data_IF_330853018711
#
_entry.id   IF_330853018711
#
_cell.length_a   1.000
_cell.length_b   1.000
_cell.length_c   1.000
_cell.angle_alpha   90.00
_cell.angle_beta   90.00
_cell.angle_gamma   90.00
#
_symmetry.space_group_name_H-M   'P 1'
#
loop_
_entity.id
_entity.type
_entity.pdbx_description
1 polymer ?
#
# COMPACT_ATOMS: atom_id res chain seq x y z
N UNK A 1 18.02 4.48 -6.67
CA UNK A 1 17.95 3.98 -5.05
C UNK A 1 18.88 5.50 -5.06
N UNK A 2 17.97 6.40 -5.76
CA UNK A 2 18.54 7.40 -5.32
C UNK A 2 17.35 8.97 -5.78
N UNK A 3 16.77 8.51 -6.69
CA UNK A 3 15.39 9.16 -7.14
C UNK A 3 13.82 8.55 -6.18
N UNK A 4 14.10 6.88 -5.94
CA UNK A 4 13.30 6.55 -5.26
C UNK A 4 13.24 7.46 -3.58
N UNK A 5 14.78 7.62 -2.91
CA UNK A 5 15.00 8.01 -2.07
C UNK A 5 14.70 9.76 -1.98
N UNK A 6 15.06 9.93 -2.96
CA UNK A 6 14.23 11.42 -2.50
C UNK A 6 12.58 11.84 -3.01
N UNK A 7 11.72 10.71 -3.08
CA UNK A 7 10.35 10.89 -2.97
C UNK A 7 10.10 10.64 -1.45
N UNK A 8 11.05 9.54 -0.97
CA UNK A 8 10.72 9.50 0.52
C UNK A 8 11.54 10.65 1.67
N UNK A 9 11.99 11.63 1.04
CA UNK A 9 13.22 12.31 2.12
C UNK A 9 11.38 13.65 2.34
N UNK A 10 10.49 14.01 2.04
CA UNK A 10 9.43 14.54 2.07
C UNK A 10 8.11 13.92 2.89
N UNK A 11 7.26 14.16 3.78
CA UNK A 11 6.94 13.65 4.43
C UNK A 11 5.55 13.24 3.22
N UNK A 12 5.04 11.75 3.02
CA UNK A 12 4.22 11.41 2.25
C UNK A 12 3.21 12.28 2.01
N UNK A 13 2.29 12.71 3.14
CA UNK A 13 1.03 13.68 3.33
C UNK A 13 1.27 14.99 3.01
N UNK A 14 2.95 15.65 3.11
CA UNK A 14 2.80 16.84 2.37
C UNK A 14 2.86 17.04 1.11
N UNK A 15 3.43 15.95 0.64
CA UNK A 15 3.54 16.19 -1.18
C UNK A 15 2.08 15.81 -1.41
N UNK A 16 1.22 15.21 -1.30
CA UNK A 16 -0.28 14.90 -1.16
C UNK A 16 -0.99 16.36 -1.38
N UNK A 17 -0.95 16.79 -0.09
CA UNK A 17 -1.45 18.28 -0.02
C UNK A 17 -0.88 19.03 -1.10
N UNK A 18 0.19 19.10 -1.37
CA UNK A 18 0.62 20.04 -2.26
C UNK A 18 0.21 20.06 -3.76
N UNK A 19 0.44 18.49 -3.84
CA UNK A 19 -0.44 17.84 -5.19
C UNK A 19 -2.38 18.22 -5.47
N UNK A 20 -2.84 18.34 -4.51
CA UNK A 20 -4.15 19.01 -4.01
C UNK A 20 -4.21 20.59 -4.16
N UNK A 21 -3.81 20.59 -3.73
CA UNK A 21 -3.53 22.50 -3.46
C UNK A 21 -3.25 23.00 -5.21
N UNK A 22 -2.06 22.58 -5.70
CA UNK A 22 -1.68 22.73 -7.12
C UNK A 22 -2.45 22.23 -8.10
N UNK A 23 -2.73 20.91 -8.21
CA UNK A 23 -3.97 20.20 -9.25
C UNK A 23 -5.30 20.65 -8.72
N UNK A 24 -5.64 20.84 -7.68
CA UNK A 24 -6.71 20.52 -7.79
C UNK A 24 -7.28 19.43 -6.85
N UNK A 25 -8.42 19.40 -5.98
CA UNK A 25 -9.02 18.13 -4.91
C UNK A 25 -9.70 17.62 -6.08
N UNK A 26 -9.11 16.11 -6.71
CA UNK A 26 -10.16 15.13 -6.93
C UNK A 26 -9.78 13.41 -7.08
N UNK A 27 -10.81 12.84 -7.16
CA UNK A 27 -10.51 11.45 -7.10
C UNK A 27 -9.33 11.13 -7.85
N UNK A 28 -8.89 11.38 -9.24
CA UNK A 28 -7.89 10.93 -10.49
C UNK A 28 -6.69 11.55 -9.60
N UNK A 29 -6.81 12.77 -9.03
CA UNK A 29 -5.22 13.98 -8.44
C UNK A 29 -4.88 12.42 -7.42
N UNK A 30 -6.02 12.43 -6.78
CA UNK A 30 -5.51 11.66 -5.00
C UNK A 30 -5.20 10.20 -5.63
N UNK A 31 -5.39 9.68 -6.13
CA UNK A 31 -5.43 8.46 -6.94
C UNK A 31 -3.79 8.05 -7.20
N UNK A 32 -3.96 9.03 -8.26
CA UNK A 32 -2.32 9.13 -9.10
C UNK A 32 -1.19 9.18 -8.18
N UNK A 33 -1.42 10.38 -7.29
CA UNK A 33 -0.55 10.88 -6.32
C UNK A 33 -0.10 10.01 -5.35
N UNK A 34 -1.27 9.26 -4.56
CA UNK A 34 -1.18 8.44 -3.93
C UNK A 34 -0.01 6.83 -4.33
N UNK A 35 -0.41 6.47 -5.30
CA UNK A 35 0.14 5.66 -6.29
C UNK A 35 1.76 5.97 -6.29
N UNK A 36 1.96 6.72 -6.95
CA UNK A 36 3.26 7.45 -7.13
C UNK A 36 3.96 6.91 -5.87
N UNK A 37 3.48 7.87 -4.81
CA UNK A 37 3.61 7.58 -3.77
C UNK A 37 4.21 6.21 -2.96
N UNK A 38 3.69 5.60 -3.09
CA UNK A 38 3.53 3.97 -2.49
C UNK A 38 4.29 2.98 -3.60
N UNK A 39 4.90 4.08 -4.91
CA UNK A 39 5.92 2.88 -5.53
C UNK A 39 6.92 3.11 -4.82
N UNK A 40 7.87 3.46 -4.52
CA UNK A 40 8.96 3.31 -3.51
C UNK A 40 8.96 1.96 -2.29
N UNK A 41 8.57 2.55 -1.63
CA UNK A 41 8.22 1.14 -0.43
C UNK A 41 7.63 -0.55 -1.43
N UNK A 42 6.79 -0.24 -2.51
CA UNK A 42 6.51 -1.75 -2.64
C UNK A 42 7.45 -2.00 -4.23
N UNK A 43 8.31 -1.31 -4.31
CA UNK A 43 9.53 -1.70 -5.38
C UNK A 43 10.58 -2.07 -4.31
N UNK A 44 11.00 -1.59 -3.84
CA UNK A 44 12.34 -1.99 -2.11
C UNK A 44 11.27 -3.14 -1.44
N UNK A 45 10.08 -3.24 -1.69
CA UNK A 45 9.96 -4.87 -0.69
C UNK A 45 9.94 -5.76 -2.01
N UNK A 46 9.83 -5.70 -3.21
CA UNK A 46 9.91 -6.67 -4.38
C UNK A 46 11.32 -7.08 -4.90
N UNK A 47 11.46 -6.24 -4.40
CA UNK A 47 13.50 -5.86 -5.07
C UNK A 47 13.91 -6.80 -4.07
N UNK A 48 13.56 -6.55 -2.51
CA UNK A 48 14.55 -7.26 -1.87
C UNK A 48 14.03 -9.03 -1.66
N UNK A 49 12.60 -9.50 -1.61
CA UNK A 49 12.29 -10.65 -2.16
C UNK A 49 12.48 -11.13 -3.65
N UNK A 50 12.89 -10.67 -4.45
CA UNK A 50 13.40 -11.19 -5.93
C UNK A 50 15.01 -11.20 -5.69
N UNK A 51 15.93 -10.85 -5.04
CA UNK A 51 17.27 -10.91 -5.29
C UNK A 51 17.26 -12.22 -3.66
N UNK A 52 16.26 -12.96 -2.91
CA UNK A 52 16.29 -13.17 -2.40
C UNK A 52 16.08 -14.87 -2.76
N UNK A 53 15.14 -14.91 -3.73
CA UNK A 53 15.20 -16.14 -4.55
C UNK A 53 15.81 -15.96 -5.81
N UNK A 54 16.63 -15.25 -5.82
CA UNK A 54 17.87 -15.33 -7.08
C UNK A 54 19.06 -16.15 -6.58
N UNK A 55 19.52 -15.54 -5.74
CA UNK A 55 20.64 -16.27 -5.35
C UNK A 55 20.37 -18.07 -4.19
N UNK A 56 18.49 -18.48 -4.51
CA UNK A 56 18.32 -20.11 -4.24
C UNK A 56 19.12 -20.95 -5.24
N UNK A 57 19.31 -22.44 -4.77
CA UNK A 57 19.80 -23.11 -6.04
C UNK A 57 18.71 -23.44 -6.99
N UNK A 58 17.44 -23.41 -6.92
CA UNK A 58 16.84 -23.87 -8.24
C UNK A 58 17.39 -23.18 -9.08
N UNK A 59 17.38 -21.73 -8.77
CA UNK A 59 17.80 -20.84 -9.80
C UNK A 59 19.13 -20.78 -10.47
N UNK A 60 20.07 -21.40 -9.94
CA UNK A 60 21.40 -21.45 -10.19
C UNK A 60 21.13 -23.10 -10.86
N UNK A 61 20.99 -23.81 -10.37
CA UNK A 61 20.60 -25.13 -11.04
C UNK A 61 19.82 -24.63 -12.74
N UNK A 62 18.94 -23.92 -12.78
CA UNK A 62 18.25 -23.50 -13.88
C UNK A 62 18.87 -22.85 -14.81
N UNK A 63 19.89 -21.70 -14.49
CA UNK A 63 20.98 -21.52 -15.49
C UNK A 63 22.29 -22.11 -15.72
N UNK A 64 22.39 -23.34 -14.73
CA UNK A 64 23.48 -24.44 -15.14
C UNK A 64 22.85 -25.17 -16.30
N UNK A 65 21.19 -25.43 -16.03
CA UNK A 65 20.45 -25.81 -17.26
C UNK A 65 20.72 -25.28 -18.94
N UNK A 66 21.06 -24.07 -18.96
CA UNK A 66 21.18 -22.93 -19.64
C UNK A 66 19.58 -22.22 -20.15
N UNK A 67 19.04 -22.10 -18.60
CA UNK A 67 17.65 -21.33 -18.92
C UNK A 67 18.04 -19.81 -19.24
N UNK A 68 17.28 -19.61 -19.92
CA UNK A 68 17.64 -17.65 -20.35
C UNK A 68 16.76 -16.82 -19.21
N UNK A 69 17.44 -15.78 -18.86
CA UNK A 69 16.88 -14.74 -17.86
C UNK A 69 15.17 -14.78 -17.48
N UNK A 70 14.52 -14.53 -18.95
CA UNK A 70 13.48 -14.29 -18.68
C UNK A 70 12.60 -15.59 -18.29
N UNK A 71 12.57 -16.81 -18.68
CA UNK A 71 12.48 -17.96 -18.63
C UNK A 71 12.52 -18.21 -16.60
N UNK A 72 13.64 -17.97 -16.02
CA UNK A 72 13.59 -17.62 -14.71
C UNK A 72 12.91 -16.53 -14.14
N UNK A 73 12.48 -15.43 -14.26
CA UNK A 73 12.12 -14.09 -13.90
C UNK A 73 10.52 -14.87 -13.87
N UNK A 74 9.80 -15.60 -15.18
CA UNK A 74 8.53 -15.55 -15.26
C UNK A 74 8.44 -17.22 -14.44
N UNK A 75 9.33 -18.14 -14.38
CA UNK A 75 8.75 -19.10 -14.30
C UNK A 75 9.41 -19.59 -12.72
N UNK A 76 10.59 -19.21 -12.04
CA UNK A 76 11.20 -19.72 -11.20
C UNK A 76 11.04 -18.48 -10.17
N UNK A 77 11.11 -17.42 -10.16
CA UNK A 77 11.31 -16.23 -9.29
C UNK A 77 9.70 -15.74 -9.07
N UNK A 78 9.03 -15.18 -10.37
CA UNK A 78 7.81 -14.30 -10.20
C UNK A 78 6.61 -15.37 -9.52
N UNK A 79 6.87 -16.29 -9.12
CA UNK A 79 5.54 -17.33 -8.54
C UNK A 79 5.97 -17.55 -6.95
N UNK A 80 7.44 -17.41 -6.93
CA UNK A 80 7.79 -17.04 -5.60
C UNK A 80 7.53 -15.97 -4.53
N UNK A 81 7.66 -14.58 -5.58
CA UNK A 81 7.57 -13.49 -5.20
C UNK A 81 6.62 -12.78 -5.31
N UNK A 82 5.14 -13.13 -6.12
CA UNK A 82 4.15 -12.71 -6.01
C UNK A 82 3.78 -12.97 -5.09
N UNK A 83 3.25 -14.03 -4.45
CA UNK A 83 2.72 -13.70 -2.83
C UNK A 83 3.40 -12.86 -1.50
N UNK A 84 4.46 -13.09 -1.01
CA UNK A 84 4.98 -11.93 0.09
C UNK A 84 5.00 -10.54 -0.40
N UNK A 85 4.82 -10.32 -1.93
CA UNK A 85 4.88 -8.63 -2.88
C UNK A 85 3.15 -8.55 -2.52
N UNK A 86 2.51 -9.71 -2.84
CA UNK A 86 0.74 -9.71 -2.85
C UNK A 86 0.43 -9.21 -1.15
N UNK A 87 0.80 -9.70 -0.18
CA UNK A 87 0.89 -9.75 1.32
C UNK A 87 0.74 -8.54 1.78
N UNK A 88 2.50 -7.87 0.74
CA UNK A 88 3.27 -6.42 1.73
C UNK A 88 1.81 -5.37 0.73
N UNK A 89 1.30 -5.59 -0.57
CA UNK A 89 0.18 -4.48 -0.73
C UNK A 89 -0.48 -4.43 0.16
N UNK A 90 -1.43 -5.32 0.43
CA UNK A 90 -2.48 -5.15 1.13
C UNK A 90 -2.07 -4.05 2.78
N UNK A 91 -0.83 -4.36 2.85
CA UNK A 91 -0.71 -3.32 4.06
C UNK A 91 -0.36 -1.43 3.19
N UNK A 92 0.18 -1.56 1.97
CA UNK A 92 0.02 -0.61 1.64
C UNK A 92 -1.60 -0.11 1.28
N UNK A 93 -2.63 -1.03 1.29
CA UNK A 93 -3.63 -0.67 0.95
C UNK A 93 -4.33 0.26 1.92
N UNK A 94 -4.15 -0.69 3.40
CA UNK A 94 -4.28 -0.12 4.17
C UNK A 94 -3.44 1.19 4.42
N UNK A 95 -2.32 1.46 4.55
CA UNK A 95 -1.68 2.56 4.66
C UNK A 95 -2.53 3.51 3.57
N UNK A 96 -2.69 3.61 2.52
CA UNK A 96 -3.28 4.46 1.67
C UNK A 96 -4.98 4.66 1.24
N UNK A 97 -5.62 3.79 2.69
CA UNK A 97 -7.00 4.50 3.09
C UNK A 97 -6.80 5.54 4.77
N UNK A 98 -5.93 5.05 5.33
CA UNK A 98 -5.53 6.16 6.60
C UNK A 98 -4.96 7.74 5.70
N UNK A 99 -4.62 7.38 4.74
CA UNK A 99 -3.93 8.91 4.06
C UNK A 99 -5.00 9.49 3.13
N UNK A 100 -5.41 8.62 2.19
CA UNK A 100 -6.71 9.18 1.96
C UNK A 100 -7.65 9.84 2.61
N UNK A 101 -8.09 9.45 3.71
CA UNK A 101 -8.87 9.83 5.20
C UNK A 101 -8.40 10.66 5.52
N UNK A 102 -7.04 10.92 5.75
CA UNK A 102 -6.78 12.05 6.28
C UNK A 102 -6.56 13.55 5.72
N UNK A 103 -6.29 13.31 4.07
CA UNK A 103 -6.72 13.90 3.40
C UNK A 103 -7.58 14.90 3.25
N UNK A 104 -8.66 13.53 3.20
CA UNK A 104 -10.38 14.25 3.45
C UNK A 104 -10.49 15.11 4.53
N UNK A 105 -9.96 14.22 5.63
CA UNK A 105 -10.54 15.20 6.76
C UNK A 105 -10.33 16.52 6.93
N UNK A 106 -8.77 17.16 5.99
CA UNK A 106 -8.51 17.95 5.88
C UNK A 106 -8.93 18.92 4.40
N UNK A 107 -10.04 18.27 3.87
CA UNK A 107 -10.87 19.09 2.79
C UNK A 107 -10.10 19.03 1.50
N UNK A 108 -8.70 18.36 1.83
CA UNK A 108 -7.74 18.73 0.43
C UNK A 108 -7.86 17.39 -0.65
N UNK A 109 -8.79 16.26 -0.38
CA UNK A 109 -9.08 14.86 -1.20
C UNK A 109 -10.67 15.14 -2.62
N UNK A 110 -11.26 14.67 -2.12
CA UNK A 110 -12.60 14.48 -3.29
C UNK A 110 -13.40 15.76 -2.98
N UNK A 111 -13.81 16.26 -3.84
CA UNK A 111 -14.42 17.90 -3.48
C UNK A 111 -16.32 17.26 -2.76
N UNK A 112 -16.95 17.80 -2.40
CA UNK A 112 -18.35 17.57 -2.22
C UNK A 112 -18.96 17.41 -3.58
N UNK A 113 -19.95 16.77 -4.02
CA UNK A 113 -21.14 15.59 -3.26
C UNK A 113 -20.57 14.49 -3.17
N UNK A 114 -18.91 14.27 -3.45
CA UNK A 114 -18.69 12.31 -3.70
C UNK A 114 -18.46 12.50 -2.49
N UNK A 115 -18.81 10.77 -1.99
CA UNK A 115 -18.93 10.45 -0.31
C UNK A 115 -17.39 9.95 0.00
N UNK A 116 -17.10 10.72 0.99
CA UNK A 116 -16.03 9.92 1.53
C UNK A 116 -15.87 9.91 3.11
N UNK A 117 -15.36 8.75 3.99
CA UNK A 117 -15.05 8.08 4.77
C UNK A 117 -14.51 9.39 5.94
N UNK A 118 -13.41 10.25 5.41
CA UNK A 118 -12.20 11.07 5.67
C UNK A 118 -13.15 12.28 6.05
N UNK A 119 -14.42 12.44 4.78
CA UNK A 119 -15.33 13.91 5.04
C UNK A 119 -16.35 13.93 5.73
N UNK A 120 -16.89 12.59 5.89
CA UNK A 120 -18.12 12.43 6.64
C UNK A 120 -17.40 12.62 8.08
N UNK A 121 -16.34 11.96 8.69
CA UNK A 121 -15.51 12.19 9.89
C UNK A 121 -15.93 13.24 10.04
N UNK A 122 -14.92 14.64 9.09
CA UNK A 122 -15.20 16.02 9.00
C UNK A 122 -15.79 16.26 9.42
N UNK A 123 -16.99 16.00 8.54
CA UNK A 123 -18.52 16.90 8.80
C UNK A 123 -18.95 16.69 9.96
N UNK A 124 -19.34 15.26 11.03
CA UNK A 124 -19.63 15.05 12.17
C UNK A 124 -18.61 15.66 13.03
N UNK A 125 -17.28 15.91 12.72
CA UNK A 125 -16.64 16.70 13.79
C UNK A 125 -17.57 18.28 14.49
N UNK A 126 -18.37 19.11 13.78
CA UNK A 126 -19.04 20.11 14.28
C UNK A 126 -20.30 19.81 15.19
N UNK A 127 -20.69 18.13 15.11
CA UNK A 127 -22.05 18.01 15.69
C UNK A 127 -21.97 16.69 16.57
N UNK A 128 -20.74 16.80 17.56
CA UNK A 128 -20.70 15.71 18.25
C UNK A 128 -21.11 15.80 18.95
N UNK A 129 -21.73 16.74 20.03
CA UNK A 129 -22.40 16.74 20.80
C UNK A 129 -24.05 16.85 20.24
N UNK A 130 -24.40 16.97 19.57
CA UNK A 130 -25.73 16.46 19.45
C UNK A 130 -26.30 15.43 18.37
N UNK A 131 -24.92 14.72 17.65
CA UNK A 131 -25.30 13.65 16.93
C UNK A 131 -23.74 13.14 16.68
N UNK A 132 -23.30 12.85 17.76
CA UNK A 132 -22.03 11.64 17.37
C UNK A 132 -21.66 10.78 16.42
N UNK A 133 -22.88 9.95 15.73
CA UNK A 133 -22.92 8.45 15.01
C UNK A 133 -22.43 9.41 13.91
N UNK A 134 -22.94 10.27 13.75
CA UNK A 134 -22.00 10.65 12.00
C UNK A 134 -20.68 10.56 11.54
N UNK A 135 -19.65 11.15 13.00
CA UNK A 135 -18.64 10.90 12.79
C UNK A 135 -18.17 9.36 12.74
N UNK A 136 -18.61 8.92 14.10
CA UNK A 136 -18.20 7.39 14.73
C UNK A 136 -18.46 6.42 13.45
N UNK A 137 -19.97 6.40 13.21
CA UNK A 137 -19.85 5.37 12.31
C UNK A 137 -18.55 5.21 10.78
N UNK A 138 -18.52 6.28 10.14
CA UNK A 138 -17.64 6.12 9.12
C UNK A 138 -16.37 5.99 9.52
N UNK A 139 -15.80 6.13 10.70
CA UNK A 139 -14.88 5.91 11.67
C UNK A 139 -14.62 4.89 11.80
N UNK A 140 -15.65 3.78 12.65
CA UNK A 140 -15.11 2.44 12.81
C UNK A 140 -15.39 1.34 11.70
N UNK A 141 -16.11 1.62 10.67
CA UNK A 141 -16.30 1.26 9.09
C UNK A 141 -14.49 1.20 8.24
N UNK A 142 -13.73 2.49 8.97
CA UNK A 142 -12.18 2.86 8.43
C UNK A 142 -11.29 2.46 9.05
N UNK A 143 -12.04 2.18 10.09
CA UNK A 143 -11.14 1.27 11.42
C UNK A 143 -11.22 -0.27 10.95
N UNK A 144 -12.07 -0.93 10.90
CA UNK A 144 -12.16 -2.22 10.78
C UNK A 144 -11.57 -2.79 9.22
N UNK A 145 -11.82 -1.83 8.27
CA UNK A 145 -11.35 -1.78 7.24
C UNK A 145 -9.82 -1.61 6.95
N UNK A 146 -9.29 -1.26 7.97
CA UNK A 146 -7.72 -1.04 8.15
C UNK A 146 -7.68 -1.84 8.60
N UNK A 147 -7.82 -2.16 9.51
CA UNK A 147 -7.88 -3.56 10.71
C UNK A 147 -7.48 -4.82 9.77
N UNK A 148 -8.60 -5.25 8.79
CA UNK A 148 -8.77 -6.34 8.16
C UNK A 148 -8.25 -6.64 6.78
N UNK A 149 -7.28 -5.25 6.42
CA UNK A 149 -6.27 -5.66 5.51
C UNK A 149 -4.99 -5.60 6.05
N UNK A 150 -4.61 -5.07 7.53
CA UNK A 150 -3.55 -5.65 7.82
C UNK A 150 -3.46 -6.82 8.23
N UNK A 151 -4.66 -7.46 9.07
CA UNK A 151 -4.47 -8.76 9.86
C UNK A 151 -4.09 -9.97 8.63
N UNK A 152 -5.25 -9.62 7.18
CA UNK A 152 -5.06 -10.61 5.85
C UNK A 152 -3.34 -10.87 6.05
N UNK A 153 -2.64 -9.07 5.86
CA UNK A 153 -1.29 -9.44 5.02
C UNK A 153 -0.20 -9.89 5.76
N UNK A 154 -0.58 -9.73 7.38
CA UNK A 154 0.17 -10.33 8.60
C UNK A 154 0.20 -11.90 8.54
N UNK A 155 -1.13 -12.43 7.75
CA UNK A 155 -1.49 -13.69 8.04
C UNK A 155 -0.80 -14.64 6.93
N UNK A 156 -0.56 -13.74 5.75
CA UNK A 156 -0.26 -13.94 4.99
C UNK A 156 1.50 -14.38 4.67
N UNK A 157 1.84 -13.19 5.53
CA UNK A 157 3.36 -13.36 5.51
C UNK A 157 3.16 -14.29 6.47
N UNK A 158 3.18 -14.48 7.71
CA UNK A 158 3.38 -15.18 8.75
C UNK A 158 3.06 -16.61 8.07
N UNK A 159 2.11 -16.82 7.22
CA UNK A 159 2.41 -18.85 6.59
C UNK A 159 3.10 -18.61 5.91
N UNK A 160 3.60 -17.68 4.78
CA UNK A 160 4.66 -17.91 4.33
C UNK A 160 6.65 -18.03 4.63
N UNK A 161 6.71 -17.40 5.89
CA UNK A 161 7.75 -17.86 6.42
C UNK A 161 7.73 -18.95 7.05
N UNK A 162 6.66 -19.68 7.97
CA UNK A 162 6.53 -20.76 8.15
C UNK A 162 7.32 -21.87 7.15
N UNK A 163 6.25 -21.60 5.90
CA UNK A 163 6.52 -22.85 4.95
C UNK A 163 7.80 -23.09 4.32
N UNK A 164 8.50 -21.93 4.42
CA UNK A 164 10.12 -21.76 4.20
C UNK A 164 10.59 -22.52 5.33
N UNK A 165 10.60 -22.34 6.83
CA UNK A 165 11.40 -23.49 8.38
C UNK A 165 11.08 -24.71 8.11
N UNK A 166 9.47 -25.17 7.35
CA UNK A 166 9.52 -26.43 7.05
C UNK A 166 9.81 -27.46 6.10
N UNK A 167 10.69 -26.67 5.20
CA UNK A 167 11.09 -26.91 3.99
C UNK A 167 12.80 -26.77 4.11
N UNK A 168 13.54 -26.83 5.36
CA UNK A 168 14.69 -26.50 5.68
C UNK A 168 14.82 -28.17 6.11
#
# INVERSE_FOLDING_TARGET
TLGLDTLLALPGLVVLLLASVIFGGSLTIVSVSLGILLIPPFARISRANTLNFAQREFVVAAKAMGARDFRIIVFEILPNVVLPVAAYALVLVALAIVIEGALSFLGLSVPSPTPSWGGMIAEGRENLDDSPHVSFIPAIFMFLTVLSFNLVGDTLRSKLADLRESAL
#
